data_IF_122734334019
#
_entry.id   IF_122734334019
#
_cell.length_a   1.000
_cell.length_b   1.000
_cell.length_c   1.000
_cell.angle_alpha   90.00
_cell.angle_beta   90.00
_cell.angle_gamma   90.00
#
_symmetry.space_group_name_H-M   'P 1'
#
loop_
_entity.id
_entity.type
_entity.pdbx_description
1 polymer ?
#
# COMPACT_ATOMS: atom_id res chain seq x y z
N UNK A 1 -5.15 2.64 -7.40
CA UNK A 1 -5.21 0.82 -7.53
C UNK A 1 -6.87 0.76 -6.40
N UNK A 2 -6.91 0.39 -5.25
CA UNK A 2 -7.97 -0.27 -4.64
C UNK A 2 -9.27 0.59 -4.70
N UNK A 3 -9.04 1.94 -4.59
CA UNK A 3 -10.10 3.18 -4.96
C UNK A 3 -10.84 3.09 -5.84
N UNK A 4 -10.19 3.14 -7.04
CA UNK A 4 -10.66 2.78 -7.92
C UNK A 4 -11.26 1.39 -8.69
N UNK A 5 -10.48 0.57 -8.15
CA UNK A 5 -11.27 -1.10 -8.35
C UNK A 5 -12.26 -1.53 -7.47
N UNK A 6 -12.92 -0.52 -7.03
CA UNK A 6 -13.83 -0.81 -5.67
C UNK A 6 -15.19 0.27 -6.31
N UNK A 7 -14.68 1.12 -7.16
CA UNK A 7 -16.07 2.34 -6.98
C UNK A 7 -17.04 1.69 -7.92
N UNK A 8 -18.11 2.04 -7.42
CA UNK A 8 -19.65 1.45 -8.34
C UNK A 8 -19.29 1.58 -10.09
N UNK A 9 -18.33 2.70 -10.86
CA UNK A 9 -18.34 2.93 -12.10
C UNK A 9 -17.16 1.63 -12.63
N UNK A 10 -16.83 0.75 -11.53
CA UNK A 10 -15.78 -0.06 -11.72
C UNK A 10 -16.51 -1.79 -12.61
N UNK A 11 -16.13 -2.23 -13.19
CA UNK A 11 -16.46 -4.04 -13.50
C UNK A 11 -16.74 -4.45 -12.61
N UNK A 12 -17.88 -4.98 -11.47
CA UNK A 12 -17.45 -5.58 -10.64
C UNK A 12 -17.35 -7.05 -10.63
N UNK A 13 -16.86 -7.56 -9.08
CA UNK A 13 -16.19 -8.91 -9.31
C UNK A 13 -14.26 -8.66 -9.90
N UNK A 14 -13.63 -7.62 -10.00
CA UNK A 14 -12.60 -7.65 -10.35
C UNK A 14 -11.78 -7.06 -9.77
N UNK A 15 -12.20 -6.28 -9.09
CA UNK A 15 -11.26 -5.50 -7.50
C UNK A 15 -10.16 -6.65 -6.79
N UNK A 16 -10.16 -7.69 -6.64
CA UNK A 16 -9.23 -8.68 -5.90
C UNK A 16 -8.55 -8.92 -6.78
N UNK A 17 -8.61 -9.01 -8.04
CA UNK A 17 -7.62 -8.97 -9.31
C UNK A 17 -6.48 -7.96 -9.42
N UNK A 18 -7.40 -6.74 -9.07
CA UNK A 18 -6.40 -5.34 -9.74
C UNK A 18 -5.94 -5.01 -8.34
N UNK A 19 -6.30 -5.07 -7.13
CA UNK A 19 -5.80 -5.41 -5.99
C UNK A 19 -4.93 -5.94 -5.51
N UNK A 20 -4.26 -7.43 -5.72
CA UNK A 20 -3.10 -8.49 -5.91
C UNK A 20 -2.27 -8.38 -7.04
N UNK A 21 -2.42 -7.85 -7.94
CA UNK A 21 -1.64 -7.73 -8.83
C UNK A 21 -0.68 -5.87 -8.65
N UNK A 22 -1.48 -5.33 -8.35
CA UNK A 22 -0.93 -3.60 -7.53
C UNK A 22 0.06 -4.65 -7.04
N UNK A 23 -0.34 -5.33 -5.63
CA UNK A 23 0.46 -5.61 -5.14
C UNK A 23 1.99 -6.44 -5.32
N UNK A 24 1.81 -7.07 -6.48
CA UNK A 24 2.80 -7.66 -7.03
C UNK A 24 3.92 -6.75 -8.28
N UNK A 25 3.18 -6.06 -8.94
CA UNK A 25 3.59 -5.23 -8.95
C UNK A 25 4.58 -3.70 -8.39
N UNK A 26 4.32 -3.46 -6.95
CA UNK A 26 5.11 -2.48 -5.69
C UNK A 26 5.79 -3.79 -5.59
N UNK A 27 5.91 -4.56 -5.28
CA UNK A 27 7.05 -5.60 -4.81
C UNK A 27 8.14 -5.84 -5.90
N UNK A 28 7.80 -5.89 -7.64
CA UNK A 28 8.61 -5.86 -8.43
C UNK A 28 9.80 -4.72 -8.47
N UNK A 29 9.00 -3.63 -7.58
CA UNK A 29 9.61 -2.22 -7.63
C UNK A 29 10.82 -1.73 -6.75
N UNK A 30 10.10 -2.41 -5.65
CA UNK A 30 10.20 -1.80 -4.22
C UNK A 30 10.91 -2.69 -3.19
N UNK A 31 11.48 -3.80 -3.86
CA UNK A 31 11.81 -5.02 -3.25
C UNK A 31 13.35 -4.17 -2.49
N UNK A 32 14.21 -4.07 -3.39
CA UNK A 32 15.51 -3.64 -3.75
C UNK A 32 15.88 -2.14 -3.02
N UNK A 33 14.75 -1.64 -2.62
CA UNK A 33 14.90 -0.46 -1.75
C UNK A 33 14.47 -0.48 -0.17
N UNK A 34 13.51 -1.36 0.08
CA UNK A 34 13.10 -1.15 1.06
C UNK A 34 12.24 -2.61 1.45
N UNK A 35 12.58 -3.41 1.00
CA UNK A 35 12.55 -5.00 1.30
C UNK A 35 10.56 -4.77 0.73
N UNK A 36 9.74 -4.29 0.51
CA UNK A 36 8.67 -3.65 0.38
C UNK A 36 8.01 -3.80 1.63
N UNK A 37 7.61 -2.71 2.01
CA UNK A 37 6.71 -2.24 3.78
C UNK A 37 5.41 -2.47 2.63
N UNK A 38 5.01 -1.23 2.30
CA UNK A 38 3.54 -0.64 1.75
C UNK A 38 2.30 -1.12 3.05
N UNK A 39 2.81 -1.65 4.47
CA UNK A 39 1.85 -2.20 5.12
C UNK A 39 2.21 -2.12 6.59
N UNK A 40 2.19 -1.10 7.16
CA UNK A 40 2.62 -1.45 8.27
C UNK A 40 2.44 -2.71 9.71
N UNK A 41 1.63 -2.91 9.21
CA UNK A 41 1.41 -4.46 10.37
C UNK A 41 2.24 -5.89 9.31
N UNK A 42 2.49 -5.90 8.28
CA UNK A 42 3.63 -6.47 7.81
C UNK A 42 5.10 -6.09 8.24
N UNK A 43 5.50 -4.78 8.03
CA UNK A 43 6.59 -4.62 8.65
C UNK A 43 6.60 -4.80 10.10
N UNK A 44 6.25 -4.46 10.68
CA UNK A 44 6.04 -4.92 12.62
C UNK A 44 6.01 -6.29 12.71
N UNK A 45 5.23 -7.10 12.45
CA UNK A 45 5.12 -8.28 12.41
C UNK A 45 7.08 -9.06 12.06
N UNK A 46 7.61 -8.72 11.19
CA UNK A 46 8.63 -9.35 10.88
C UNK A 46 9.70 -8.45 11.92
N UNK A 47 9.40 -7.10 12.55
CA UNK A 47 10.54 -6.20 13.45
C UNK A 47 10.87 -7.04 14.45
N UNK A 48 9.83 -7.29 15.10
CA UNK A 48 9.55 -8.04 16.52
C UNK A 48 10.06 -9.16 16.65
N UNK A 49 10.39 -10.14 15.51
CA UNK A 49 11.23 -11.33 15.45
C UNK A 49 12.34 -11.07 14.69
N UNK A 50 13.13 -9.98 14.32
CA UNK A 50 14.53 -9.73 14.20
C UNK A 50 14.94 -8.90 15.16
N UNK A 51 14.45 -8.29 15.34
CA UNK A 51 15.09 -7.16 16.31
C UNK A 51 15.72 -6.86 15.95
N UNK A 52 16.59 -5.73 16.98
CA UNK A 52 17.42 -4.96 16.96
C UNK A 52 17.54 -3.45 15.66
N UNK A 53 18.23 -3.48 15.41
CA UNK A 53 18.27 -2.73 14.22
C UNK A 53 16.80 -2.44 13.17
N UNK A 54 16.32 -3.53 13.19
CA UNK A 54 14.96 -3.46 12.05
C UNK A 54 13.77 -3.15 13.00
N UNK A 55 13.60 -2.70 14.47
CA UNK A 55 12.64 -2.15 15.07
C UNK A 55 12.85 -0.88 15.65
N UNK A 56 14.25 -0.32 15.52
CA UNK A 56 14.55 1.25 15.36
C UNK A 56 13.63 2.01 13.92
N UNK A 57 13.74 1.03 12.97
CA UNK A 57 13.36 1.63 11.83
C UNK A 57 11.71 1.68 10.89
N UNK A 58 10.74 1.01 12.30
CA UNK A 58 9.72 0.50 11.90
C UNK A 58 8.58 1.45 11.72
N UNK A 59 9.06 2.89 12.39
CA UNK A 59 8.54 4.14 12.23
C UNK A 59 8.11 4.55 10.83
N UNK A 60 9.02 4.62 9.95
CA UNK A 60 8.97 4.96 8.63
C UNK A 60 8.06 4.22 7.85
N UNK A 61 7.62 2.87 8.56
CA UNK A 61 6.88 1.87 7.71
C UNK A 61 5.66 2.17 7.82
N UNK A 62 5.51 3.05 9.46
CA UNK A 62 4.02 3.49 9.74
C UNK A 62 3.44 4.47 8.23
N UNK A 63 4.71 5.73 8.87
CA UNK A 63 4.42 7.31 8.24
C UNK A 63 4.15 6.69 6.68
N UNK A 64 4.89 6.55 5.91
CA UNK A 64 5.48 6.89 4.27
C UNK A 64 3.65 6.11 3.85
N UNK A 65 3.19 4.22 4.42
CA UNK A 65 1.94 3.98 4.02
C UNK A 65 1.00 4.89 3.96
N UNK A 66 0.74 5.10 5.42
CA UNK A 66 -0.24 6.29 6.19
C UNK A 66 -0.51 7.13 4.89
N UNK A 67 0.73 8.04 4.89
CA UNK A 67 1.13 9.77 4.18
C UNK A 67 0.35 8.76 3.00
N UNK A 68 1.12 7.82 2.03
CA UNK A 68 0.68 7.69 0.77
C UNK A 68 -0.63 7.51 0.76
N UNK A 69 -1.26 6.31 1.70
CA UNK A 69 -2.92 6.22 1.42
C UNK A 69 -3.57 7.24 1.84
N UNK A 70 -3.60 8.10 2.61
CA UNK A 70 -4.37 9.70 2.68
C UNK A 70 -3.95 10.52 1.32
N UNK A 71 -2.67 10.63 0.96
CA UNK A 71 -2.62 10.79 -0.57
C UNK A 71 -3.73 10.46 -1.38
N UNK A 72 -3.26 9.63 -1.94
CA UNK A 72 -4.04 8.43 -2.90
C UNK A 72 -5.96 8.56 -3.00
N UNK A 73 -6.24 8.87 -1.47
CA UNK A 73 -7.82 9.02 -1.34
C UNK A 73 -8.14 10.59 -1.69
N UNK A 74 -7.38 11.33 -1.63
CA UNK A 74 -7.39 13.10 -1.89
C UNK A 74 -7.04 13.34 -3.11
N UNK A 75 -6.30 12.54 -3.90
CA UNK A 75 -6.28 12.26 -5.50
C UNK A 75 -7.26 12.16 -5.91
N UNK A 76 -7.48 11.04 -5.16
CA UNK A 76 -9.08 10.06 -6.17
C UNK A 76 -10.19 10.76 -5.89
N UNK A 77 -10.16 11.73 -4.37
CA UNK A 77 -11.56 12.26 -4.34
C UNK A 77 -11.73 13.67 -5.52
N UNK A 78 -10.01 14.00 -6.47
CA UNK A 78 -10.29 15.57 -6.83
C UNK A 78 -10.04 15.32 -8.42
N UNK A 79 -9.50 14.20 -8.58
CA UNK A 79 -9.44 13.45 -9.74
C UNK A 79 -10.00 12.57 -10.34
N UNK A 80 -10.50 11.20 -9.64
CA UNK A 80 -11.23 10.44 -10.22
C UNK A 80 -12.86 10.04 -9.30
N UNK A 81 -13.14 10.76 -8.61
CA UNK A 81 -14.42 10.89 -8.21
C UNK A 81 -15.51 11.83 -8.83
N UNK A 82 -15.24 12.13 -9.68
CA UNK A 82 -15.90 13.18 -10.82
C UNK A 82 -16.09 12.96 -12.44
N UNK A 83 -16.72 11.83 -12.25
CA UNK A 83 -17.24 10.97 -13.81
C UNK A 83 -18.28 10.19 -13.60
#
# INVERSE_FOLDING_TARGET
>A
IIIGSTDDRAPAGFAPIAIGLGLTLIHLISIPVTNTSVNPARSLSQAVFAGGEYLTQVWLFWVAPIAGAVLAAAIYRVVGAKG
#
